data_IF_791975664395
#
_entry.id   IF_791975664395
#
_cell.length_a   1.000
_cell.length_b   1.000
_cell.length_c   1.000
_cell.angle_alpha   90.00
_cell.angle_beta   90.00
_cell.angle_gamma   90.00
#
_symmetry.space_group_name_H-M   'P 1'
#
loop_
_entity.id
_entity.type
_entity.pdbx_description
1 polymer ?
#
# COMPACT_ATOMS: atom_id res chain seq x y z
N UNK A 1 6.55 10.06 11.94
CA UNK A 1 8.10 9.40 12.62
C UNK A 1 8.76 9.26 10.62
N UNK A 2 10.14 9.64 10.59
CA UNK A 2 10.95 9.21 9.00
C UNK A 2 11.87 9.06 9.51
N UNK A 3 12.41 7.59 8.99
CA UNK A 3 14.04 7.43 9.01
C UNK A 3 14.12 6.63 7.53
N UNK A 4 13.79 7.89 6.80
CA UNK A 4 14.14 7.73 5.19
C UNK A 4 15.54 7.35 4.75
N UNK A 5 15.53 7.60 3.74
CA UNK A 5 16.99 7.24 3.00
C UNK A 5 18.06 7.18 3.91
N UNK A 6 18.30 5.86 4.31
CA UNK A 6 19.45 5.32 5.21
C UNK A 6 19.64 3.94 4.78
N UNK A 7 20.65 3.28 5.37
CA UNK A 7 21.15 1.79 4.90
C UNK A 7 20.62 0.90 6.00
N UNK A 8 19.39 1.23 6.54
CA UNK A 8 18.41 0.30 7.68
C UNK A 8 18.42 -1.04 6.91
N UNK A 9 18.76 -2.11 7.49
CA UNK A 9 18.25 -3.31 7.09
C UNK A 9 17.58 -3.95 8.32
N UNK A 10 17.30 -5.06 7.79
CA UNK A 10 16.50 -6.22 8.39
C UNK A 10 15.07 -6.05 8.17
N UNK A 11 14.17 -6.59 9.20
CA UNK A 11 12.73 -7.12 9.06
C UNK A 11 12.25 -5.72 10.26
N UNK A 12 11.30 -5.22 9.34
CA UNK A 12 10.39 -4.41 10.21
C UNK A 12 9.73 -4.71 11.30
N UNK A 13 9.69 -4.50 12.53
CA UNK A 13 9.73 -4.95 14.01
C UNK A 13 8.20 -4.26 14.24
N UNK A 14 7.13 -5.20 15.05
CA UNK A 14 5.84 -4.95 14.94
C UNK A 14 5.81 -3.20 15.84
N UNK A 15 5.36 -2.55 14.49
CA UNK A 15 4.86 -1.05 15.25
C UNK A 15 3.32 -0.83 16.02
N UNK A 16 3.06 -1.59 16.29
CA UNK A 16 1.46 -1.57 17.20
C UNK A 16 1.65 -0.99 18.74
N UNK A 17 3.09 -0.65 19.14
CA UNK A 17 3.13 -0.17 20.32
C UNK A 17 3.37 1.23 20.43
N UNK A 18 3.25 1.99 18.88
CA UNK A 18 3.82 3.07 18.44
C UNK A 18 2.84 3.95 18.87
N UNK A 19 2.80 4.86 19.80
CA UNK A 19 2.01 6.05 20.32
C UNK A 19 1.64 7.25 19.38
N UNK A 20 0.80 7.01 18.21
CA UNK A 20 0.18 7.97 17.52
C UNK A 20 0.97 8.63 16.61
N UNK A 21 1.79 7.30 15.69
CA UNK A 21 2.01 7.85 14.62
C UNK A 21 1.16 8.44 13.68
N UNK A 22 1.23 9.57 13.07
CA UNK A 22 0.03 10.02 11.91
C UNK A 22 0.67 9.53 10.64
N UNK A 23 1.91 9.73 10.63
CA UNK A 23 2.79 8.83 9.46
C UNK A 23 3.98 8.30 9.91
N UNK A 24 4.39 7.16 9.42
CA UNK A 24 5.58 6.64 8.94
C UNK A 24 6.19 6.72 7.57
N UNK A 25 7.54 6.86 7.66
CA UNK A 25 8.11 6.73 6.61
C UNK A 25 9.25 6.00 6.70
N UNK A 26 9.50 4.84 5.77
CA UNK A 26 10.60 4.01 5.90
C UNK A 26 11.51 4.00 4.46
N UNK A 27 11.24 4.65 3.83
CA UNK A 27 11.68 5.10 1.91
C UNK A 27 12.70 4.82 2.08
N UNK A 28 13.84 4.22 1.09
CA UNK A 28 14.78 4.26 0.31
C UNK A 28 15.62 3.67 1.88
N UNK A 29 15.37 2.24 1.60
CA UNK A 29 16.47 1.26 2.53
C UNK A 29 16.69 0.08 2.29
N UNK A 30 16.70 -0.75 3.06
CA UNK A 30 17.29 -2.17 2.91
C UNK A 30 16.21 -3.17 3.81
N UNK A 31 15.04 -2.68 3.86
CA UNK A 31 14.16 -3.35 4.67
C UNK A 31 13.65 -4.95 4.13
N UNK A 32 13.35 -6.06 4.31
CA UNK A 32 13.41 -6.87 3.78
C UNK A 32 12.29 -7.98 4.79
N UNK A 33 11.61 -8.83 3.82
CA UNK A 33 10.71 -9.75 5.10
C UNK A 33 9.42 -8.84 4.33
N UNK A 34 7.79 -9.51 5.37
CA UNK A 34 6.79 -8.74 5.30
C UNK A 34 6.19 -7.52 6.09
N UNK A 35 5.59 -6.68 5.81
CA UNK A 35 5.13 -5.59 5.82
C UNK A 35 4.64 -5.46 7.49
N UNK A 36 5.13 -4.92 8.38
CA UNK A 36 4.96 -5.09 9.74
C UNK A 36 3.45 -4.98 10.37
N UNK A 37 3.36 -6.16 11.66
CA UNK A 37 1.87 -5.02 12.11
C UNK A 37 2.18 -3.33 12.77
N UNK A 38 0.57 -2.72 12.07
CA UNK A 38 0.97 -0.79 12.43
C UNK A 38 0.37 -0.52 13.41
N UNK A 39 0.24 0.78 13.63
CA UNK A 39 -0.76 1.04 14.62
C UNK A 39 -2.14 1.84 13.78
N UNK A 40 -3.62 1.48 14.64
CA UNK A 40 -4.40 1.89 13.66
C UNK A 40 -4.83 3.20 13.66
N UNK A 41 -4.15 4.03 14.31
CA UNK A 41 -4.11 5.52 13.74
C UNK A 41 -3.36 5.88 12.88
N UNK A 42 -2.77 5.13 12.39
CA UNK A 42 -2.07 5.58 11.05
C UNK A 42 -2.94 6.43 9.72
N UNK A 43 -2.08 7.69 9.49
CA UNK A 43 -3.06 8.18 8.24
C UNK A 43 -1.61 8.27 6.83
N UNK A 44 -0.56 8.15 6.67
CA UNK A 44 0.15 7.79 5.93
C UNK A 44 1.10 6.85 6.03
N UNK A 45 1.59 6.17 5.42
CA UNK A 45 2.65 5.28 5.01
C UNK A 45 3.49 4.83 3.87
N UNK A 46 4.57 5.16 4.06
CA UNK A 46 5.52 5.21 2.97
C UNK A 46 6.78 4.06 3.29
N UNK A 47 7.07 3.19 2.60
CA UNK A 47 8.43 1.75 2.36
C UNK A 47 8.48 1.88 1.28
N UNK A 48 8.50 2.46 0.24
CA UNK A 48 8.80 2.54 -1.10
C UNK A 48 10.73 2.48 -1.31
N UNK A 49 11.16 1.74 -2.16
CA UNK A 49 12.44 1.66 -2.26
C UNK A 49 13.11 0.84 -1.33
N UNK A 50 12.19 -0.48 -1.25
CA UNK A 50 12.93 -1.14 -0.25
C UNK A 50 13.26 -2.81 -0.70
N UNK A 51 12.98 -3.87 0.06
CA UNK A 51 13.26 -5.31 -0.21
C UNK A 51 11.85 -5.84 0.16
N UNK A 52 10.57 -5.27 0.72
CA UNK A 52 9.69 -5.99 0.99
C UNK A 52 9.44 -7.33 0.23
N UNK A 53 8.37 -7.92 0.74
CA UNK A 53 7.78 -9.01 0.41
C UNK A 53 6.82 -9.35 0.93
N UNK A 54 6.25 -10.59 0.62
CA UNK A 54 4.65 -11.06 1.19
C UNK A 54 3.55 -10.54 0.41
N UNK A 55 2.26 -10.16 1.30
CA UNK A 55 1.15 -9.58 1.02
C UNK A 55 0.64 -8.19 2.01
N UNK A 56 -0.28 -7.34 1.32
CA UNK A 56 -1.10 -5.96 1.66
C UNK A 56 -1.52 -6.21 2.99
N UNK A 57 -1.64 -7.79 3.68
CA UNK A 57 -2.75 -7.86 4.52
C UNK A 57 -2.39 -7.34 5.94
N UNK A 58 -1.31 -7.14 6.57
CA UNK A 58 -1.29 -6.11 7.63
C UNK A 58 -2.11 -4.95 7.53
N UNK A 59 -2.14 -4.57 6.67
CA UNK A 59 -2.74 -3.20 6.32
C UNK A 59 -4.54 -2.94 5.91
N UNK A 60 -5.07 -4.15 5.90
CA UNK A 60 -6.92 -4.01 6.36
C UNK A 60 -7.70 -3.29 7.15
N UNK A 61 -6.54 -3.32 8.58
CA UNK A 61 -7.54 -3.02 9.36
C UNK A 61 -7.33 -1.50 9.76
N UNK A 62 -6.33 -0.82 9.01
CA UNK A 62 -6.09 0.61 9.27
C UNK A 62 -7.32 1.28 8.72
N UNK A 63 -8.20 1.65 9.46
CA UNK A 63 -9.46 2.10 8.64
C UNK A 63 -9.47 3.88 8.53
N UNK A 64 -8.39 4.24 9.18
CA UNK A 64 -8.00 5.67 9.28
C UNK A 64 -6.94 6.24 7.83
N UNK A 65 -6.20 4.95 7.38
CA UNK A 65 -5.34 5.54 5.96
C UNK A 65 -5.92 5.70 5.39
N UNK A 66 -5.14 7.13 4.81
CA UNK A 66 -5.23 7.97 3.57
C UNK A 66 -4.50 7.57 2.41
N UNK A 67 -3.32 7.75 2.71
CA UNK A 67 -2.05 7.20 1.48
C UNK A 67 -1.33 6.24 2.15
N UNK A 68 -0.82 5.46 1.17
CA UNK A 68 0.07 4.78 0.90
C UNK A 68 0.58 4.20 0.04
N UNK A 69 2.12 4.57 0.24
CA UNK A 69 3.29 4.07 -1.00
C UNK A 69 4.28 3.04 -0.44
N UNK A 70 3.97 2.11 -1.11
CA UNK A 70 4.95 0.49 -1.34
C UNK A 70 5.70 0.59 -2.25
N UNK A 71 5.82 1.21 -3.52
CA UNK A 71 6.05 0.85 -4.46
C UNK A 71 7.73 0.86 -4.70
N UNK A 72 7.86 0.18 -5.75
CA UNK A 72 9.38 -0.93 -5.81
C UNK A 72 9.82 -1.62 -4.27
N UNK A 73 9.48 -2.53 -4.52
CA UNK A 73 9.35 -3.78 -3.79
C UNK A 73 9.07 -5.43 -4.08
N UNK A 74 9.07 -6.41 -3.33
CA UNK A 74 8.94 -7.68 -3.66
C UNK A 74 7.50 -7.79 -3.76
N UNK A 75 6.52 -6.96 -2.82
CA UNK A 75 5.38 -7.49 -2.82
C UNK A 75 4.99 -8.34 -4.20
N UNK A 76 3.76 -9.03 -3.15
CA UNK A 76 2.99 -10.20 -4.25
C UNK A 76 1.37 -10.53 -3.87
N UNK A 77 0.88 -11.11 -4.80
CA UNK A 77 -0.41 -12.09 -4.20
C UNK A 77 -1.63 -10.84 -4.60
N UNK A 78 -2.38 -10.48 -3.94
CA UNK A 78 -3.84 -9.53 -4.64
C UNK A 78 -3.30 -8.38 -3.67
N UNK A 79 -4.09 -7.19 -4.88
CA UNK A 79 -4.23 -5.45 -3.71
C UNK A 79 -5.50 -5.71 -3.59
N UNK A 80 -5.93 -6.28 -2.38
CA UNK A 80 -7.26 -6.37 -1.56
C UNK A 80 -7.68 -5.84 -0.61
N UNK A 81 -8.80 -5.53 0.07
CA UNK A 81 -8.86 -4.84 1.42
C UNK A 81 -8.68 -3.67 2.04
N UNK A 82 -7.25 -2.97 0.92
CA UNK A 82 -7.21 -1.64 1.56
C UNK A 82 -8.36 -0.36 1.17
N UNK A 83 -8.33 0.45 2.34
CA UNK A 83 -9.26 1.65 2.13
C UNK A 83 -7.95 2.48 2.22
N UNK A 84 -7.79 3.65 1.23
CA UNK A 84 -7.33 4.54 1.03
C UNK A 84 -7.66 5.53 0.57
N UNK A 85 -6.74 6.91 -0.10
CA UNK A 85 -7.45 7.92 -0.92
C UNK A 85 -6.43 7.49 -2.10
N UNK A 86 -4.95 7.65 -1.66
CA UNK A 86 -4.11 7.08 -2.39
C UNK A 86 -3.46 6.25 -2.41
N UNK A 87 -3.16 5.07 -3.21
CA UNK A 87 -2.19 3.75 -3.34
C UNK A 87 -1.30 4.26 -4.25
N UNK A 88 0.17 3.94 -4.19
CA UNK A 88 0.92 3.47 -4.84
C UNK A 88 1.54 2.15 -4.36
N UNK A 89 1.47 1.03 -5.34
CA UNK A 89 2.18 -0.29 -5.21
C UNK A 89 2.68 -0.77 -6.36
N UNK A 90 2.73 0.38 -7.40
CA UNK A 90 3.79 0.00 -8.62
C UNK A 90 5.21 -0.67 -8.08
N UNK A 91 5.97 -1.17 -9.60
CA UNK A 91 6.93 -2.09 -9.41
C UNK A 91 7.18 -2.83 -8.27
N UNK A 92 5.99 -3.89 -7.90
CA UNK A 92 5.63 -5.01 -7.31
C UNK A 92 5.96 -6.19 -8.00
N UNK A 93 4.97 -7.49 -7.42
CA UNK A 93 4.81 -8.59 -8.13
C UNK A 93 3.67 -9.05 -7.60
N UNK A 94 3.06 -7.75 -7.51
CA UNK A 94 1.53 -8.30 -7.78
C UNK A 94 0.35 -8.91 -8.39
N UNK A 95 -0.51 -9.48 -8.97
CA UNK A 95 -0.85 -10.48 -9.83
C UNK A 95 -2.73 -10.57 -10.42
N UNK A 96 -2.70 -10.11 -8.77
CA UNK A 96 -4.53 -9.90 -8.69
C UNK A 96 -4.80 -8.48 -8.31
N UNK A 97 -6.02 -7.56 -9.04
CA UNK A 97 -6.67 -6.27 -8.18
C UNK A 97 -7.69 -6.53 -8.26
N UNK A 98 -8.33 -6.49 -6.91
CA UNK A 98 -9.53 -6.70 -6.24
C UNK A 98 -9.61 -5.58 -5.17
N UNK A 99 -9.69 -4.13 -5.34
CA UNK A 99 -10.00 -3.13 -4.47
C UNK A 99 -11.66 -3.39 -4.09
N UNK A 100 -12.13 -3.19 -3.27
CA UNK A 100 -13.34 -3.04 -2.24
C UNK A 100 -13.76 -1.98 -2.46
N UNK A 101 -14.49 -1.27 -2.74
CA UNK A 101 -14.62 0.37 -2.91
C UNK A 101 -16.30 0.28 -2.23
N UNK A 102 -16.66 -0.92 -1.33
CA UNK A 102 -18.44 -0.74 -0.68
C UNK A 102 -18.76 0.00 0.12
N UNK A 103 -17.90 0.13 0.65
CA UNK A 103 -18.45 1.48 1.72
C UNK A 103 -18.44 3.01 1.18
N UNK A 104 -19.90 3.51 1.73
CA UNK A 104 -20.34 4.64 2.01
C UNK A 104 -19.49 5.49 2.96
N UNK A 105 -18.93 4.95 3.65
CA UNK A 105 -18.25 5.26 4.91
C UNK A 105 -16.44 5.01 4.93
N UNK A 106 -15.92 5.95 4.61
CA UNK A 106 -14.44 5.36 4.65
C UNK A 106 -13.54 6.47 3.77
N UNK A 107 -12.36 6.39 3.37
CA UNK A 107 -11.52 7.28 2.37
C UNK A 107 -12.32 6.47 1.40
N UNK A 108 -12.31 7.27 -0.07
CA UNK A 108 -12.71 6.89 -0.90
C UNK A 108 -11.43 7.31 -2.02
N UNK A 109 -10.96 6.03 -2.63
CA UNK A 109 -9.58 5.75 -3.98
C UNK A 109 -9.62 6.75 -4.79
N UNK A 110 -8.87 8.41 -5.08
CA UNK A 110 -8.56 9.15 -5.92
C UNK A 110 -7.82 8.69 -7.14
N UNK A 111 -6.12 8.12 -6.38
CA UNK A 111 -5.12 7.72 -6.80
C UNK A 111 -4.66 6.07 -7.14
N UNK A 112 -4.27 5.81 -7.77
CA UNK A 112 -3.73 3.80 -8.04
C UNK A 112 -2.85 4.50 -8.97
N UNK A 113 -1.65 3.76 -8.87
CA UNK A 113 -0.65 4.10 -9.30
C UNK A 113 -0.40 2.31 -8.63
N UNK A 114 -0.13 1.42 -10.05
CA UNK A 114 0.03 -0.02 -10.07
C UNK A 114 0.55 -0.31 -11.41
N UNK A 115 1.13 0.46 -11.77
CA UNK A 115 2.35 -0.06 -12.86
C UNK A 115 3.49 -0.54 -12.62
N UNK A 116 3.60 -1.74 -13.63
CA UNK A 116 5.38 -2.68 -13.32
C UNK A 116 5.39 -3.81 -12.40
N UNK A 117 4.00 -4.01 -12.64
CA UNK A 117 3.02 -5.08 -11.85
C UNK A 117 2.68 -6.48 -12.39
N UNK A 118 2.86 -7.52 -11.84
CA UNK A 118 2.25 -9.25 -12.76
C UNK A 118 1.20 -9.00 -12.82
N UNK A 119 -0.02 -7.96 -12.78
CA UNK A 119 -1.19 -7.99 -12.98
C UNK A 119 -2.22 -8.61 -14.19
N UNK A 120 -2.65 -9.48 -13.90
CA UNK A 120 -3.84 -10.48 -15.02
C UNK A 120 -5.01 -10.37 -14.53
N UNK A 121 -5.89 -10.99 -15.31
CA UNK A 121 -7.03 -10.74 -15.05
C UNK A 121 -8.50 -9.74 -16.17
N UNK A 122 -9.36 -9.71 -15.30
CA UNK A 122 -10.11 -8.24 -15.45
C UNK A 122 -10.01 -7.15 -14.57
N UNK A 123 -10.16 -6.39 -14.80
CA UNK A 123 -10.26 -5.10 -14.35
C UNK A 123 -11.55 -5.32 -13.58
N UNK A 124 -11.53 -4.91 -12.35
CA UNK A 124 -12.98 -5.22 -11.43
C UNK A 124 -13.88 -4.05 -11.68
N UNK A 125 -15.31 -5.19 -12.05
CA UNK A 125 -16.63 -4.49 -12.68
C UNK A 125 -16.22 -3.21 -11.87
N UNK A 126 -16.22 -2.91 -10.51
CA UNK A 126 -16.20 -1.78 -9.65
C UNK A 126 -15.33 -0.52 -10.60
N UNK A 127 -14.36 -0.30 -10.88
CA UNK A 127 -13.57 0.41 -11.42
C UNK A 127 -14.60 1.62 -11.76
N UNK A 128 -15.35 1.30 -12.74
CA UNK A 128 -16.15 2.71 -13.34
C UNK A 128 -17.01 3.04 -12.18
N UNK A 129 -16.92 2.07 -10.76
CA UNK A 129 -17.95 2.72 -9.93
C UNK A 129 -16.80 4.04 -8.63
N UNK A 130 -15.75 4.08 -9.26
CA UNK A 130 -15.08 4.46 -7.87
C UNK A 130 -15.20 6.33 -8.76
N UNK A 131 -16.44 6.66 -7.92
CA UNK A 131 -16.84 8.01 -8.33
C UNK A 131 -15.81 8.80 -8.15
N UNK A 132 -14.68 8.75 -6.82
CA UNK A 132 -13.69 10.03 -7.01
C UNK A 132 -12.46 9.67 -7.37
N UNK A 133 -12.16 8.96 -8.32
CA UNK A 133 -10.71 8.30 -8.93
C UNK A 133 -10.64 9.39 -10.48
N UNK A 134 -9.31 10.08 -9.62
CA UNK A 134 -9.23 10.96 -10.78
C UNK A 134 -8.19 10.38 -11.78
N UNK A 135 -6.64 9.73 -10.89
CA UNK A 135 -5.65 9.17 -11.85
C UNK A 135 -5.71 7.61 -11.80
N UNK A 136 -5.80 7.14 -12.83
CA UNK A 136 -5.24 5.16 -12.68
C UNK A 136 -4.09 5.06 -13.75
N UNK A 137 -3.16 4.12 -12.84
CA UNK A 137 -2.12 3.72 -13.96
C UNK A 137 -2.01 2.56 -14.01
N UNK A 138 -2.09 1.53 -14.65
CA UNK A 138 -2.00 -0.20 -14.41
C UNK A 138 -1.27 -0.75 -15.59
N UNK A 139 -0.03 0.32 -16.02
CA UNK A 139 0.49 -0.18 -17.23
C UNK A 139 1.50 -1.07 -17.07
N UNK A 140 1.81 -2.01 -17.90
CA UNK A 140 2.43 -3.11 -17.65
C UNK A 140 3.65 -3.29 -18.89
N UNK A 141 4.81 -2.24 -18.44
CA UNK A 141 5.68 -1.95 -19.80
C UNK A 141 6.33 -3.59 -20.09
#
# INVERSE_FOLDING_TARGET
MSLSNNGFAGRIPNLTGFWQPNTIDLTVNQFYGDLPNLPLSLRKNYYHHNILSGQLTPLKELIYLKWLDVSDNRLSGAINGIRVVHLNVSFNRFNTFEIINYSLKGPRLQVLEAEGNHLRGRLPVNLASFVNLTSINLANP
#
